data_IF_885719403920
#
_entry.id   IF_885719403920
#
_cell.length_a   1.000
_cell.length_b   1.000
_cell.length_c   1.000
_cell.angle_alpha   90.00
_cell.angle_beta   90.00
_cell.angle_gamma   90.00
#
_symmetry.space_group_name_H-M   'P 1'
#
loop_
_entity.id
_entity.type
_entity.pdbx_description
1 polymer ?
#
# COMPACT_ATOMS: atom_id res chain seq x y z
N UNK A 1 2.38 29.99 -15.93
CA UNK A 1 2.64 28.82 -15.97
C UNK A 1 1.26 27.43 -16.07
N UNK A 2 1.44 26.40 -16.43
CA UNK A 2 0.69 25.71 -16.91
C UNK A 2 0.35 24.72 -15.98
N UNK A 3 -1.01 24.46 -15.82
CA UNK A 3 -1.24 23.35 -14.66
C UNK A 3 -0.45 22.04 -15.04
N UNK A 4 0.52 21.30 -14.29
CA UNK A 4 0.99 20.35 -14.64
C UNK A 4 -0.01 19.20 -13.93
N UNK A 5 -0.36 18.08 -15.15
CA UNK A 5 -1.41 16.60 -14.41
C UNK A 5 -1.00 15.46 -14.76
N UNK A 6 -1.44 13.84 -14.85
CA UNK A 6 -0.82 12.87 -15.01
C UNK A 6 -1.83 12.98 -16.51
N UNK A 7 -1.17 12.50 -17.42
CA UNK A 7 -1.22 12.44 -18.72
C UNK A 7 -0.22 12.83 -19.47
N UNK A 8 -0.07 14.62 -19.27
CA UNK A 8 0.98 15.86 -19.40
C UNK A 8 2.35 15.05 -19.89
N UNK A 9 2.90 15.59 -21.05
CA UNK A 9 4.18 15.39 -21.35
C UNK A 9 4.99 16.73 -22.35
N UNK A 10 6.15 16.77 -21.90
CA UNK A 10 6.62 17.82 -22.55
C UNK A 10 6.78 17.76 -24.87
N UNK A 11 7.39 18.64 -24.61
CA UNK A 11 6.82 18.58 -26.63
C UNK A 11 8.37 17.45 -27.19
N UNK A 12 7.55 16.92 -27.97
CA UNK A 12 8.22 15.49 -28.92
C UNK A 12 8.82 14.83 -27.72
N UNK A 13 8.06 14.39 -26.46
CA UNK A 13 8.54 13.57 -25.31
C UNK A 13 7.07 12.07 -25.28
N UNK A 14 6.14 12.47 -26.52
CA UNK A 14 5.26 11.05 -26.00
C UNK A 14 6.15 9.84 -27.16
N UNK A 15 5.62 8.64 -26.32
CA UNK A 15 5.68 7.51 -26.54
C UNK A 15 5.43 6.97 -27.79
N UNK A 16 6.65 6.57 -28.45
CA UNK A 16 6.17 6.14 -30.02
C UNK A 16 4.84 5.25 -30.13
N UNK A 17 4.98 4.52 -28.80
CA UNK A 17 3.53 3.30 -28.51
C UNK A 17 3.10 3.40 -27.49
N UNK A 18 1.97 4.33 -27.39
CA UNK A 18 0.97 5.12 -26.35
C UNK A 18 1.17 3.16 -25.53
N UNK A 19 0.16 2.29 -26.03
CA UNK A 19 0.13 1.10 -25.95
C UNK A 19 0.83 0.34 -24.96
N UNK A 20 1.67 0.49 -25.51
CA UNK A 20 2.47 -0.72 -24.85
C UNK A 20 3.41 0.02 -23.33
N UNK A 21 3.54 1.17 -23.95
CA UNK A 21 4.15 2.17 -22.36
C UNK A 21 2.91 2.39 -21.18
N UNK A 22 1.77 2.03 -21.76
CA UNK A 22 0.97 1.99 -20.80
C UNK A 22 0.59 0.68 -20.12
N UNK A 23 1.09 -0.21 -20.59
CA UNK A 23 0.64 -1.67 -20.92
C UNK A 23 1.56 -2.49 -19.32
N UNK A 24 2.34 -1.87 -19.22
CA UNK A 24 3.48 -1.91 -18.07
C UNK A 24 3.54 -1.73 -16.85
N UNK A 25 2.35 -0.30 -16.91
CA UNK A 25 2.00 0.30 -15.85
C UNK A 25 0.41 -0.09 -15.62
N UNK A 26 -0.31 -0.46 -16.37
CA UNK A 26 -1.79 -0.96 -16.25
C UNK A 26 -1.95 -2.29 -15.35
N UNK A 27 -0.76 -3.13 -15.40
CA UNK A 27 -0.51 -4.58 -14.58
C UNK A 27 -2.55 -4.81 -14.42
N UNK A 28 -2.94 -5.31 -14.54
CA UNK A 28 -4.25 -6.45 -13.28
C UNK A 28 -5.39 -6.26 -14.48
N UNK A 29 -6.10 -5.33 -14.13
CA UNK A 29 -7.71 -5.41 -14.20
C UNK A 29 -7.97 -4.67 -15.34
N UNK A 30 -7.25 -3.48 -15.53
CA UNK A 30 -7.58 -2.72 -16.93
C UNK A 30 -6.90 -3.59 -18.16
N UNK A 31 -8.45 -3.64 -19.28
CA UNK A 31 -8.57 -3.88 -20.51
C UNK A 31 -8.17 -3.09 -21.71
N UNK A 32 -8.55 -1.77 -21.89
CA UNK A 32 -8.27 -0.67 -22.39
C UNK A 32 -6.94 -0.07 -21.46
N UNK A 33 -5.74 0.05 -22.60
CA UNK A 33 -4.30 0.05 -22.18
C UNK A 33 -4.06 1.05 -23.33
N UNK A 34 -5.36 2.39 -23.75
CA UNK A 34 -4.75 3.58 -24.67
C UNK A 34 -4.48 4.98 -23.77
N UNK A 35 -5.21 4.85 -22.36
CA UNK A 35 -5.23 6.09 -21.82
C UNK A 35 -4.70 5.55 -20.01
N UNK A 36 -4.54 6.99 -19.58
CA UNK A 36 -4.34 6.63 -18.13
C UNK A 36 -5.47 7.07 -17.21
N UNK A 37 -5.38 5.93 -16.27
CA UNK A 37 -6.79 6.41 -15.63
C UNK A 37 -6.00 7.14 -14.09
N UNK A 38 -7.22 8.28 -14.12
CA UNK A 38 -6.67 8.81 -12.48
C UNK A 38 -7.85 8.40 -11.68
N UNK A 39 -7.09 7.90 -10.85
CA UNK A 39 -7.78 7.05 -9.42
C UNK A 39 -8.53 7.88 -8.47
N UNK A 40 -8.31 9.05 -8.26
CA UNK A 40 -8.55 9.74 -7.56
C UNK A 40 -9.60 11.20 -7.91
N UNK A 41 -9.39 10.73 -9.37
CA UNK A 41 -10.97 11.41 -9.87
C UNK A 41 -11.90 10.91 -10.90
N UNK A 42 -11.78 9.53 -10.66
CA UNK A 42 -12.46 8.32 -11.59
C UNK A 42 -12.38 8.90 -13.31
N UNK A 43 -11.29 9.31 -13.81
CA UNK A 43 -11.66 9.83 -15.17
C UNK A 43 -10.12 8.84 -15.88
N UNK A 44 -10.46 8.87 -17.10
CA UNK A 44 -9.26 8.55 -18.02
C UNK A 44 -8.76 9.65 -18.77
N UNK A 45 -7.58 9.49 -18.90
CA UNK A 45 -6.80 10.82 -19.60
C UNK A 45 -5.96 10.64 -20.42
N UNK A 46 -5.70 10.81 -21.45
CA UNK A 46 -4.72 10.62 -23.08
C UNK A 46 -3.62 11.28 -22.98
N UNK A 47 -2.32 10.94 -23.48
CA UNK A 47 -1.40 12.10 -23.90
C UNK A 47 -1.55 13.24 -24.29
N UNK A 48 -1.48 14.34 -24.09
CA UNK A 48 -1.29 15.68 -24.36
C UNK A 48 0.25 16.45 -24.26
N UNK A 49 0.38 17.06 -25.25
CA UNK A 49 1.48 18.09 -25.26
C UNK A 49 1.26 19.17 -24.35
N UNK A 50 2.66 19.18 -23.85
CA UNK A 50 2.88 21.00 -23.10
C UNK A 50 4.07 21.35 -23.97
N UNK A 51 4.30 22.72 -23.73
CA UNK A 51 5.20 23.26 -24.45
C UNK A 51 6.26 23.55 -23.34
N UNK A 52 7.93 23.52 -23.79
CA UNK A 52 9.14 23.04 -23.21
C UNK A 52 8.91 22.04 -22.70
N UNK A 53 9.91 21.99 -21.70
CA UNK A 53 10.48 21.28 -20.67
C UNK A 53 9.86 20.79 -18.80
N UNK A 54 8.54 21.64 -18.84
CA UNK A 54 8.29 21.97 -17.42
C UNK A 54 7.54 20.51 -16.69
N UNK A 55 8.05 19.66 -17.42
CA UNK A 55 7.64 17.76 -16.64
C UNK A 55 9.09 17.69 -16.36
N UNK A 56 10.19 17.82 -17.65
CA UNK A 56 11.05 17.59 -17.03
C UNK A 56 12.17 17.68 -15.77
N UNK A 57 11.59 19.42 -15.66
CA UNK A 57 11.79 20.00 -14.91
C UNK A 57 11.51 19.81 -13.30
N UNK A 58 9.77 19.50 -13.00
CA UNK A 58 9.71 18.92 -12.45
C UNK A 58 10.29 17.60 -11.64
N UNK A 59 9.97 16.52 -12.68
CA UNK A 59 11.03 15.85 -11.92
C UNK A 59 12.75 15.86 -11.73
N UNK A 60 13.32 16.52 -12.83
CA UNK A 60 14.42 16.87 -12.09
C UNK A 60 14.58 17.68 -10.22
N UNK A 61 13.12 18.21 -10.26
CA UNK A 61 13.23 18.77 -8.98
C UNK A 61 12.69 17.91 -8.02
N UNK A 62 12.22 16.76 -8.19
CA UNK A 62 11.38 15.89 -7.46
C UNK A 62 12.23 14.99 -6.89
N UNK A 63 13.29 14.62 -8.02
CA UNK A 63 14.32 13.63 -7.66
C UNK A 63 15.62 14.16 -6.81
N UNK A 64 15.65 15.87 -6.96
CA UNK A 64 16.72 16.33 -6.42
C UNK A 64 15.83 16.43 -4.70
N UNK A 65 15.16 16.85 -4.64
CA UNK A 65 14.34 17.04 -3.46
C UNK A 65 13.96 15.50 -2.36
N UNK A 66 13.94 14.35 -3.34
CA UNK A 66 14.12 13.06 -2.31
C UNK A 66 13.04 12.37 -2.60
N UNK A 67 11.96 12.84 -3.80
CA UNK A 67 10.38 11.92 -3.40
C UNK A 67 10.47 11.53 -5.23
N UNK A 68 11.06 11.33 -5.40
CA UNK A 68 11.51 10.63 -6.93
C UNK A 68 12.82 9.81 -6.90
N UNK A 69 13.24 9.05 -5.71
CA UNK A 69 14.78 8.20 -6.08
C UNK A 69 14.82 6.95 -6.85
N UNK A 70 14.40 7.36 -8.19
CA UNK A 70 14.55 6.64 -9.19
C UNK A 70 14.82 7.44 -10.21
N UNK A 71 15.09 8.63 -10.10
CA UNK A 71 15.16 10.03 -11.21
C UNK A 71 16.83 9.47 -12.13
N UNK A 72 17.78 8.58 -11.17
CA UNK A 72 19.15 8.60 -11.88
C UNK A 72 18.66 7.25 -12.56
N UNK A 73 17.79 6.92 -12.99
CA UNK A 73 17.38 6.16 -14.78
C UNK A 73 16.91 6.82 -15.35
N UNK A 74 17.36 6.86 -16.67
CA UNK A 74 17.04 7.68 -17.59
C UNK A 74 15.46 7.64 -17.93
N UNK A 75 14.82 6.44 -17.75
CA UNK A 75 13.67 6.25 -18.28
C UNK A 75 12.80 6.76 -17.39
N UNK A 76 12.78 7.30 -15.96
CA UNK A 76 12.07 7.88 -15.41
C UNK A 76 12.09 9.82 -15.43
N UNK A 77 13.27 9.83 -15.62
CA UNK A 77 13.04 11.36 -15.95
C UNK A 77 12.67 11.88 -17.34
N UNK A 78 11.81 11.23 -17.66
CA UNK A 78 11.39 11.01 -19.58
C UNK A 78 10.62 12.09 -19.89
N UNK A 79 10.30 13.09 -19.23
CA UNK A 79 9.38 14.17 -19.46
C UNK A 79 7.78 13.75 -19.97
N UNK A 80 7.91 12.62 -18.79
CA UNK A 80 5.81 12.17 -19.38
C UNK A 80 5.56 12.27 -17.90
N UNK A 81 4.80 12.78 -17.63
CA UNK A 81 3.78 13.03 -16.45
C UNK A 81 2.70 11.52 -16.26
N UNK A 82 3.67 10.53 -15.65
CA UNK A 82 3.12 9.36 -15.80
C UNK A 82 2.52 9.07 -14.02
N UNK A 83 2.34 8.29 -13.85
CA UNK A 83 2.05 7.87 -12.24
C UNK A 83 2.86 7.97 -11.36
N UNK A 84 4.35 7.53 -11.27
CA UNK A 84 5.58 7.96 -10.50
C UNK A 84 5.58 8.90 -10.70
N UNK A 85 5.69 9.88 -11.45
CA UNK A 85 5.56 11.37 -11.21
C UNK A 85 4.54 11.89 -10.70
N UNK A 86 3.32 11.54 -10.64
CA UNK A 86 2.31 12.00 -10.01
C UNK A 86 1.71 11.53 -8.46
N UNK A 87 2.72 9.78 -7.84
CA UNK A 87 2.87 9.50 -6.80
C UNK A 87 4.50 10.55 -6.47
N UNK A 88 4.84 10.69 -7.18
CA UNK A 88 6.30 11.44 -6.34
C UNK A 88 5.60 12.87 -6.02
N UNK A 89 4.86 13.82 -6.72
CA UNK A 89 4.61 14.70 -6.71
C UNK A 89 3.30 15.20 -4.80
N UNK A 90 2.67 14.01 -5.15
CA UNK A 90 2.18 13.68 -4.00
C UNK A 90 2.74 13.67 -2.73
N UNK A 91 3.55 12.71 -2.76
CA UNK A 91 4.25 12.71 -1.54
C UNK A 91 5.53 13.93 -0.91
N UNK A 92 5.75 14.90 -2.20
CA UNK A 92 5.84 16.00 -1.95
C UNK A 92 4.75 16.96 -1.87
N UNK A 93 3.82 16.86 -1.63
CA UNK A 93 2.49 17.77 -1.28
C UNK A 93 2.44 17.33 -0.13
N UNK A 94 2.94 16.34 -0.10
CA UNK A 94 1.92 15.48 1.29
C UNK A 94 3.48 16.34 2.53
N UNK A 95 4.41 15.62 2.17
CA UNK A 95 5.86 16.63 3.22
C UNK A 95 5.57 18.09 3.59
N UNK A 96 5.35 18.49 2.54
CA UNK A 96 4.76 19.74 2.89
C UNK A 96 3.60 20.61 3.68
N UNK A 97 2.79 19.44 3.66
CA UNK A 97 1.48 19.47 4.54
C UNK A 97 1.99 19.16 6.22
N UNK A 98 2.92 18.39 6.22
CA UNK A 98 2.72 18.03 7.50
C UNK A 98 4.52 17.81 8.12
N UNK A 99 5.48 18.06 7.55
CA UNK A 99 6.85 18.06 7.87
C UNK A 99 7.75 19.63 7.49
N UNK A 100 6.92 20.40 6.71
CA UNK A 100 7.24 20.93 5.95
C UNK A 100 7.32 22.51 7.48
N UNK A 101 7.83 22.97 8.31
CA UNK A 101 7.89 24.12 8.66
C UNK A 101 7.31 25.11 8.24
N UNK A 102 7.66 25.56 7.33
CA UNK A 102 7.02 26.57 6.10
C UNK A 102 6.08 26.38 5.22
N UNK A 103 5.57 24.99 5.62
CA UNK A 103 4.80 24.42 4.56
C UNK A 103 3.69 24.98 5.05
N UNK A 104 2.80 24.55 3.75
CA UNK A 104 1.15 24.65 3.91
C UNK A 104 -0.03 23.08 4.74
N UNK A 105 -0.38 23.78 5.64
CA UNK A 105 -1.16 22.67 6.68
C UNK A 105 -2.36 21.98 5.56
N UNK A 106 -2.83 23.29 4.83
CA UNK A 106 -4.28 22.63 3.72
C UNK A 106 -4.10 22.39 2.27
N UNK A 107 -2.96 22.09 2.31
CA UNK A 107 -1.80 22.07 0.77
C UNK A 107 -2.79 20.07 0.62
N UNK A 108 -3.36 19.94 -0.48
CA UNK A 108 -4.00 18.43 -0.65
C UNK A 108 -2.90 17.89 -1.48
N UNK A 109 -2.71 16.77 -1.15
CA UNK A 109 -1.63 15.54 -1.71
C UNK A 109 -2.83 15.17 -2.88
N UNK A 110 -3.06 15.99 -3.91
CA UNK A 110 -3.56 16.05 -5.38
C UNK A 110 -2.75 15.41 -6.52
N UNK A 111 -1.51 15.24 -6.81
CA UNK A 111 -0.52 15.25 -7.30
C UNK A 111 -0.94 16.21 -8.85
N UNK A 112 -1.61 17.43 -8.42
CA UNK A 112 -1.53 18.20 -9.53
C UNK A 112 -0.45 19.43 -9.37
N UNK A 113 0.37 19.81 -10.15
CA UNK A 113 1.44 21.15 -10.05
C UNK A 113 0.17 22.87 -10.26
N UNK A 114 -0.38 23.12 -9.35
CA UNK A 114 -0.53 24.21 -9.51
C UNK A 114 -0.20 24.95 -9.19
N UNK A 115 -0.70 27.01 -9.19
CA UNK A 115 -0.12 27.55 -8.35
C UNK A 115 0.71 27.88 -6.91
N UNK A 116 -0.48 27.01 -6.09
CA UNK A 116 0.31 26.56 -4.50
C UNK A 116 1.07 25.57 -4.75
N UNK A 117 1.18 24.51 -5.38
CA UNK A 117 2.76 23.42 -5.67
C UNK A 117 3.56 24.00 -5.73
N UNK A 118 3.57 25.06 -7.52
CA UNK A 118 4.64 25.62 -7.42
C UNK A 118 5.19 26.40 -6.95
N UNK A 119 4.50 27.48 -5.84
CA UNK A 119 5.06 28.33 -4.74
C UNK A 119 6.33 27.32 -3.59
N UNK A 120 5.46 25.76 -3.55
CA UNK A 120 6.59 25.24 -2.39
C UNK A 120 8.07 25.13 -3.29
N UNK A 121 8.32 24.56 -4.84
CA UNK A 121 8.56 24.41 -5.55
C UNK A 121 9.89 25.28 -5.26
N UNK A 122 9.46 26.63 -5.69
CA UNK A 122 10.56 27.41 -6.34
C UNK A 122 11.17 28.06 -4.92
N UNK A 123 10.29 28.06 -3.62
CA UNK A 123 11.19 28.12 -2.10
C UNK A 123 12.37 26.92 -2.37
N UNK A 124 11.54 25.83 -2.53
CA UNK A 124 12.62 24.58 -2.13
C UNK A 124 13.52 24.63 -2.94
N UNK A 125 13.62 25.52 -4.33
CA UNK A 125 14.83 25.68 -5.00
C UNK A 125 15.63 26.41 -4.64
N UNK A 126 15.21 27.63 -4.26
CA UNK A 126 15.82 28.88 -3.67
C UNK A 126 16.51 28.48 -3.18
N UNK A 127 16.19 27.72 -1.41
CA UNK A 127 16.73 27.10 -0.32
C UNK A 127 17.43 26.09 -0.18
N UNK A 128 17.75 24.99 -1.45
CA UNK A 128 18.23 24.10 -1.34
C UNK A 128 17.41 23.10 -0.71
N UNK A 129 15.99 22.83 0.01
CA UNK A 129 15.83 22.08 0.46
C UNK A 129 15.28 20.43 0.59
N UNK A 130 15.30 19.43 1.35
CA UNK A 130 15.27 18.34 0.53
C UNK A 130 14.38 17.66 1.85
N UNK A 131 13.33 16.91 1.54
CA UNK A 131 12.99 15.97 2.14
C UNK A 131 14.00 15.12 3.38
N UNK A 132 13.20 15.12 4.52
CA UNK A 132 14.54 14.39 5.35
C UNK A 132 15.21 13.02 5.24
N UNK A 133 14.16 12.21 4.56
CA UNK A 133 14.42 10.36 4.53
C UNK A 133 15.46 10.74 3.23
N UNK A 134 15.77 11.57 2.64
CA UNK A 134 17.21 11.62 1.95
C UNK A 134 18.50 11.25 2.48
N UNK A 135 18.34 11.30 3.68
CA UNK A 135 19.29 10.95 4.78
C UNK A 135 19.09 9.48 5.61
N UNK A 136 18.03 8.94 5.16
CA UNK A 136 17.46 7.19 5.38
C UNK A 136 17.66 6.15 4.18
N UNK A 137 18.46 5.44 4.89
CA UNK A 137 18.69 4.22 3.61
C UNK A 137 18.65 2.61 4.58
N UNK A 138 18.54 1.79 4.00
CA UNK A 138 18.54 0.20 4.28
C UNK A 138 20.36 0.21 5.03
N UNK A 139 20.68 0.94 4.60
CA UNK A 139 22.40 0.94 5.29
C UNK A 139 22.45 2.19 6.51
N UNK A 140 21.55 2.86 6.72
CA UNK A 140 21.56 4.20 7.64
C UNK A 140 19.90 3.69 8.16
N UNK A 141 19.17 3.00 8.32
CA UNK A 141 18.14 2.57 8.85
C UNK A 141 17.99 3.52 10.42
N UNK A 142 16.44 3.68 10.20
CA UNK A 142 16.02 4.33 11.95
C UNK A 142 16.16 2.98 12.74
N UNK A 143 16.39 3.32 13.94
CA UNK A 143 16.19 2.45 15.04
C UNK A 143 14.87 1.72 15.14
N UNK A 144 13.82 1.99 15.18
CA UNK A 144 12.39 1.39 14.70
C UNK A 144 12.41 0.56 13.54
N UNK A 145 12.85 0.85 12.49
CA UNK A 145 13.12 -0.19 11.36
C UNK A 145 14.13 -1.29 11.54
N UNK A 146 15.56 -0.99 12.08
CA UNK A 146 16.47 -1.90 12.86
C UNK A 146 15.10 -2.95 13.43
N UNK A 147 14.34 -2.82 14.38
CA UNK A 147 13.82 -3.26 15.61
C UNK A 147 12.97 -4.19 14.91
N UNK A 148 12.14 -3.69 13.98
CA UNK A 148 10.94 -4.15 13.10
C UNK A 148 11.92 -5.98 12.54
N UNK A 149 12.86 -5.30 11.56
CA UNK A 149 13.68 -6.40 11.10
C UNK A 149 14.43 -7.29 11.92
N UNK A 150 14.34 -7.05 13.11
CA UNK A 150 14.83 -7.93 14.20
C UNK A 150 13.68 -8.66 14.44
N UNK A 151 12.33 -8.36 14.96
CA UNK A 151 11.53 -8.97 14.70
C UNK A 151 11.15 -10.00 13.87
N UNK A 152 10.98 -9.73 12.54
CA UNK A 152 10.60 -10.32 11.75
C UNK A 152 11.51 -11.56 11.39
N UNK A 153 12.86 -11.58 11.66
CA UNK A 153 13.85 -12.34 11.90
C UNK A 153 13.84 -13.28 12.65
N UNK A 154 14.00 -12.88 14.01
CA UNK A 154 13.60 -13.57 15.51
C UNK A 154 12.17 -14.68 14.90
N UNK A 155 11.02 -13.86 14.55
CA UNK A 155 9.99 -14.66 13.95
C UNK A 155 10.44 -15.83 12.82
N UNK A 156 11.30 -15.69 11.93
CA UNK A 156 11.41 -16.77 11.27
C UNK A 156 12.44 -18.02 11.66
N UNK A 157 13.10 -17.32 12.95
CA UNK A 157 14.03 -17.83 13.33
C UNK A 157 13.30 -19.27 13.94
N UNK A 158 12.34 -18.28 14.82
CA UNK A 158 11.53 -19.48 15.75
C UNK A 158 10.38 -20.53 14.82
N UNK A 159 9.73 -19.90 14.00
CA UNK A 159 9.17 -21.19 13.09
C UNK A 159 9.78 -22.34 12.20
N UNK A 160 10.97 -21.86 12.19
CA UNK A 160 12.02 -22.94 11.40
C UNK A 160 11.95 -24.00 12.58
N UNK A 161 11.63 -24.29 13.48
CA UNK A 161 12.36 -24.90 14.66
C UNK A 161 10.70 -25.38 15.44
N UNK A 162 9.70 -24.51 15.29
CA UNK A 162 8.33 -24.55 16.27
C UNK A 162 7.43 -23.79 15.08
N UNK A 163 7.02 -24.93 13.89
CA UNK A 163 6.29 -24.77 13.40
C UNK A 163 4.65 -25.09 14.54
N UNK A 164 3.48 -23.88 13.59
CA UNK A 164 2.48 -23.99 14.13
C UNK A 164 1.85 -24.60 12.86
N UNK A 165 0.27 -25.73 13.25
CA UNK A 165 -0.88 -26.27 12.31
C UNK A 165 -1.15 -25.65 11.00
N UNK A 166 -1.31 -24.28 11.03
CA UNK A 166 -1.04 -23.64 9.60
C UNK A 166 0.35 -23.14 9.01
N UNK A 167 1.41 -23.16 9.14
CA UNK A 167 2.65 -23.04 8.53
C UNK A 167 3.53 -24.36 8.15
N UNK A 168 2.30 -25.85 8.85
CA UNK A 168 2.76 -27.02 8.63
C UNK A 168 2.01 -27.18 7.20
N UNK A 169 0.38 -26.98 7.27
CA UNK A 169 0.06 -26.96 5.89
C UNK A 169 0.35 -26.31 4.68
N UNK A 170 0.88 -24.96 5.16
CA UNK A 170 1.87 -23.79 3.92
C UNK A 170 2.85 -25.13 3.79
N UNK A 171 4.08 -25.92 4.32
CA UNK A 171 5.08 -26.68 4.06
C UNK A 171 4.25 -27.78 2.98
N UNK A 172 3.66 -28.37 3.29
CA UNK A 172 3.11 -29.45 2.91
C UNK A 172 2.32 -29.29 1.32
N UNK A 173 2.09 -28.01 1.36
CA UNK A 173 1.39 -27.36 0.07
C UNK A 173 2.33 -27.52 -1.33
N UNK A 174 1.99 -28.33 -2.46
CA UNK A 174 2.64 -28.70 -3.71
C UNK A 174 2.25 -27.65 -4.57
N UNK A 175 1.63 -27.51 -5.19
CA UNK A 175 1.39 -26.57 -6.22
C UNK A 175 1.89 -24.87 -5.89
N UNK A 176 2.26 -24.13 -7.23
CA UNK A 176 3.11 -23.19 -7.12
C UNK A 176 1.54 -21.80 -6.47
N UNK A 177 2.60 -21.21 -5.32
CA UNK A 177 1.60 -20.02 -4.74
C UNK A 177 2.57 -19.13 -3.93
N UNK A 178 2.27 -18.07 -4.06
CA UNK A 178 2.33 -16.65 -4.02
C UNK A 178 2.87 -16.56 -2.21
N UNK A 179 2.00 -17.60 -1.37
CA UNK A 179 2.71 -17.77 0.04
C UNK A 179 3.54 -18.55 -0.08
N UNK A 180 4.29 -18.25 0.92
CA UNK A 180 6.13 -18.26 1.20
C UNK A 180 6.34 -19.43 2.40
N UNK A 181 6.90 -20.56 2.15
CA UNK A 181 7.42 -21.34 3.25
C UNK A 181 8.46 -20.44 3.49
N UNK A 182 8.47 -20.92 5.48
CA UNK A 182 8.83 -20.59 6.31
C UNK A 182 10.50 -20.36 6.03
N UNK A 183 11.27 -21.87 5.67
CA UNK A 183 12.79 -21.68 4.95
C UNK A 183 12.98 -20.05 3.34
N UNK A 184 12.05 -19.99 3.35
CA UNK A 184 11.97 -18.85 2.18
C UNK A 184 11.95 -17.62 2.76
N UNK A 185 11.19 -17.57 3.69
CA UNK A 185 10.83 -15.83 4.18
C UNK A 185 11.81 -15.34 3.49
N UNK A 186 11.77 -13.97 3.36
CA UNK A 186 12.90 -12.85 3.13
C UNK A 186 12.54 -11.59 3.60
N UNK A 187 13.64 -11.40 4.82
CA UNK A 187 13.46 -10.09 5.15
C UNK A 187 14.66 -9.24 4.66
N UNK A 188 15.25 -9.36 4.20
CA UNK A 188 16.44 -8.28 3.38
C UNK A 188 16.00 -6.80 3.20
N UNK A 189 16.70 -6.00 3.88
CA UNK A 189 16.70 -4.57 3.62
C UNK A 189 16.90 -4.25 2.68
N UNK A 190 16.60 -4.79 1.19
CA UNK A 190 16.65 -4.26 0.46
C UNK A 190 15.39 -4.34 -0.01
N UNK A 191 14.49 -4.61 -0.06
CA UNK A 191 13.38 -5.28 0.00
C UNK A 191 12.01 -4.41 0.65
N UNK A 192 10.82 -4.05 0.17
CA UNK A 192 10.11 -3.29 0.75
C UNK A 192 9.23 -4.54 1.53
N UNK A 193 8.86 -4.02 2.92
CA UNK A 193 8.32 -5.21 3.80
C UNK A 193 6.48 -4.16 4.39
N UNK A 194 6.04 -4.93 3.80
CA UNK A 194 4.48 -4.76 4.37
C UNK A 194 4.31 -6.07 5.84
N UNK A 195 3.88 -5.44 6.80
CA UNK A 195 3.39 -6.29 7.81
C UNK A 195 2.15 -6.15 8.33
N UNK A 196 1.15 -6.73 8.05
CA UNK A 196 0.07 -7.18 9.18
C UNK A 196 -0.06 -7.47 10.55
N UNK A 197 -0.83 -6.92 11.50
CA UNK A 197 -0.78 -7.64 12.52
C UNK A 197 -2.17 -8.00 12.50
N UNK A 198 -2.54 -9.11 12.36
CA UNK A 198 -3.82 -9.60 12.68
C UNK A 198 -4.75 -9.32 14.38
N UNK A 199 -5.68 -8.73 14.71
CA UNK A 199 -6.55 -9.12 16.03
C UNK A 199 -7.68 -9.62 15.90
N UNK A 200 -7.61 -10.79 17.25
CA UNK A 200 -9.12 -11.07 17.26
C UNK A 200 -9.82 -12.01 16.21
N UNK A 201 -9.01 -12.77 15.43
CA UNK A 201 -9.50 -13.60 14.44
C UNK A 201 -10.33 -14.56 14.75
N UNK A 202 -10.32 -15.00 16.20
CA UNK A 202 -11.02 -16.16 16.41
C UNK A 202 -12.24 -15.44 17.47
N UNK A 203 -12.66 -14.21 17.52
CA UNK A 203 -13.83 -14.06 17.68
C UNK A 203 -14.83 -13.66 17.06
N UNK A 204 -15.99 -14.60 17.05
CA UNK A 204 -17.08 -14.69 16.49
C UNK A 204 -17.38 -12.83 16.27
N UNK A 205 -17.49 -12.27 15.53
CA UNK A 205 -18.44 -10.42 14.99
C UNK A 205 -18.84 -10.90 14.00
N UNK A 206 -20.27 -10.47 13.62
CA UNK A 206 -20.97 -10.58 12.45
C UNK A 206 -20.39 -9.16 11.44
N UNK A 207 -19.35 -8.23 12.56
CA UNK A 207 -18.90 -6.84 11.83
C UNK A 207 -17.91 -6.84 12.22
N UNK A 208 -16.50 -7.16 11.78
CA UNK A 208 -15.14 -7.05 11.63
C UNK A 208 -15.04 -5.65 11.52
N UNK A 209 -14.62 -5.11 12.80
CA UNK A 209 -13.71 -3.74 12.71
C UNK A 209 -12.63 -3.77 12.08
N UNK A 210 -12.16 -2.35 11.85
CA UNK A 210 -10.83 -1.66 11.26
C UNK A 210 -9.98 -2.00 12.72
N UNK A 211 -9.19 -2.81 13.36
CA UNK A 211 -8.99 -3.25 14.32
C UNK A 211 -6.96 -3.74 14.04
N UNK A 212 -7.03 -3.78 12.92
CA UNK A 212 -5.66 -4.48 12.87
C UNK A 212 -4.73 -3.14 12.35
N UNK A 213 -3.45 -4.00 12.41
CA UNK A 213 -2.36 -2.74 11.99
C UNK A 213 -1.43 -3.31 11.14
N UNK A 214 -0.80 -2.59 10.12
CA UNK A 214 -0.07 -2.55 9.31
C UNK A 214 1.18 -1.62 9.35
N UNK A 215 2.10 -2.12 9.01
CA UNK A 215 3.68 -2.15 9.19
C UNK A 215 3.87 -2.02 8.20
N UNK A 216 4.85 -0.60 6.90
CA UNK A 216 5.82 -0.24 5.50
C UNK A 216 6.67 -0.25 6.18
N UNK A 217 8.04 -0.92 5.94
CA UNK A 217 9.35 -0.98 6.34
C UNK A 217 9.74 -0.54 4.74
N UNK A 218 10.43 0.60 4.50
CA UNK A 218 11.08 1.29 3.30
C UNK A 218 11.88 1.90 3.43
N UNK A 219 13.06 1.40 2.71
CA UNK A 219 14.31 2.13 2.28
C UNK A 219 14.66 2.81 3.78
N UNK A 220 14.83 2.12 5.00
CA UNK A 220 15.25 2.54 6.49
C UNK A 220 14.25 3.23 7.33
N UNK A 221 13.23 3.22 6.35
CA UNK A 221 12.11 4.08 7.50
C UNK A 221 10.88 2.99 7.63
N UNK A 222 9.82 3.46 8.81
CA UNK A 222 8.50 3.18 8.94
C UNK A 222 7.66 4.10 9.23
N UNK A 223 6.37 3.29 8.74
CA UNK A 223 5.35 3.82 8.29
C UNK A 223 4.23 3.18 8.87
N UNK A 224 3.15 3.60 9.72
CA UNK A 224 2.62 2.95 9.98
C UNK A 224 1.05 3.26 9.81
N UNK A 225 -0.09 2.03 9.73
CA UNK A 225 -1.81 2.42 8.88
C UNK A 225 -2.25 1.47 9.45
N UNK A 226 -4.07 1.86 10.06
CA UNK A 226 -5.02 0.83 10.29
C UNK A 226 -5.99 0.29 9.27
N UNK A 227 -6.80 -0.65 9.78
CA UNK A 227 -7.93 -1.34 8.71
C UNK A 227 -7.71 -2.67 9.10
N UNK A 228 -8.30 -3.42 8.51
CA UNK A 228 -8.48 -5.15 8.52
C UNK A 228 -7.98 -5.38 7.90
N UNK A 229 -7.36 -7.09 8.63
CA UNK A 229 -6.53 -8.46 7.66
C UNK A 229 -7.85 -9.38 7.74
N UNK A 230 -8.50 -9.11 8.22
CA UNK A 230 -10.03 -9.90 8.13
C UNK A 230 -10.98 -10.24 7.27
N UNK A 231 -11.73 -11.09 6.68
CA UNK A 231 -12.90 -10.83 5.65
C UNK A 231 -14.03 -10.49 6.73
N UNK A 232 -15.20 -9.86 6.40
CA UNK A 232 -16.00 -9.91 6.21
C UNK A 232 -17.42 -10.63 5.48
N UNK A 233 -18.06 -11.79 6.32
CA UNK A 233 -19.34 -12.17 6.09
C UNK A 233 -20.00 -11.50 5.84
N UNK A 234 -20.54 -10.68 6.35
CA UNK A 234 -21.43 -9.66 5.58
C UNK A 234 -21.29 -8.97 4.42
N UNK A 235 -20.05 -8.66 4.15
CA UNK A 235 -19.70 -8.77 2.28
C UNK A 235 -19.69 -9.48 1.51
N UNK A 236 -18.86 -10.99 1.93
CA UNK A 236 -19.30 -12.16 0.98
C UNK A 236 -20.70 -12.48 0.62
N UNK A 237 -21.60 -12.75 1.90
CA UNK A 237 -22.92 -13.13 1.20
C UNK A 237 -24.12 -11.87 1.54
N UNK A 238 -24.72 -11.55 0.40
CA UNK A 238 -25.81 -10.78 0.35
C UNK A 238 -27.34 -11.47 0.87
N UNK A 239 -27.48 -10.98 2.02
CA UNK A 239 -28.56 -12.12 2.87
C UNK A 239 -30.12 -11.05 1.89
N UNK A 240 -30.01 -10.00 1.46
CA UNK A 240 -31.35 -9.63 1.07
C UNK A 240 -31.64 -10.37 -0.39
N UNK A 241 -30.61 -10.62 -1.19
CA UNK A 241 -30.31 -11.38 -2.84
C UNK A 241 -30.33 -12.93 -2.64
N UNK A 242 -30.00 -13.35 -1.19
CA UNK A 242 -29.61 -14.85 -0.51
C UNK A 242 -28.85 -15.23 -2.24
N UNK A 243 -27.32 -14.49 -2.46
CA UNK A 243 -26.33 -14.77 -2.97
C UNK A 243 -24.98 -14.40 -2.35
N UNK A 244 -24.14 -14.85 -2.65
CA UNK A 244 -22.53 -14.90 -2.20
C UNK A 244 -22.27 -16.74 -1.83
N UNK A 245 -21.24 -16.16 -0.31
CA UNK A 245 -20.32 -16.94 0.14
C UNK A 245 -20.77 -16.96 1.44
N UNK A 246 -20.74 -18.24 2.48
CA UNK A 246 -20.78 -18.26 3.30
C UNK A 246 -19.33 -18.57 4.27
N UNK A 247 -18.80 -19.12 3.02
CA UNK A 247 -17.03 -19.07 3.68
C UNK A 247 -15.92 -18.63 3.21
N UNK A 248 -16.14 -17.41 3.67
CA UNK A 248 -15.08 -16.29 3.61
C UNK A 248 -13.73 -16.88 3.66
N UNK A 249 -12.72 -16.45 2.55
CA UNK A 249 -11.53 -16.58 2.74
C UNK A 249 -10.52 -15.70 3.91
N UNK A 250 -9.83 -16.44 4.72
CA UNK A 250 -8.58 -16.00 5.81
C UNK A 250 -7.69 -16.38 5.21
N UNK A 251 -6.63 -15.34 4.99
CA UNK A 251 -5.07 -15.52 4.44
C UNK A 251 -4.69 -16.39 5.55
N UNK A 252 -3.93 -16.88 5.22
CA UNK A 252 -2.66 -17.85 6.15
C UNK A 252 -1.85 -17.24 7.10
N UNK A 253 -1.54 -17.31 7.89
CA UNK A 253 -0.37 -16.03 8.54
C UNK A 253 1.05 -16.75 7.50
N UNK A 254 2.06 -15.83 7.75
CA UNK A 254 3.24 -16.09 7.24
C UNK A 254 3.37 -14.98 6.16
N UNK A 255 4.30 -15.15 5.57
CA UNK A 255 5.24 -14.30 4.32
C UNK A 255 4.80 -14.93 2.91
N UNK A 256 3.82 -13.76 2.66
CA UNK A 256 3.17 -13.84 0.79
C UNK A 256 4.38 -12.84 -0.13
N UNK A 257 4.33 -13.37 -1.34
CA UNK A 257 4.58 -11.80 -2.57
C UNK A 257 3.46 -10.97 -3.44
N UNK A 258 3.74 -10.05 -3.20
CA UNK A 258 2.68 -8.96 -3.28
C UNK A 258 3.38 -8.20 -4.67
N UNK A 259 2.44 -8.45 -5.34
CA UNK A 259 2.52 -6.82 -6.98
C UNK A 259 1.60 -5.72 -6.34
N UNK A 260 1.94 -4.65 -6.87
CA UNK A 260 0.94 -3.38 -6.95
C UNK A 260 0.19 -3.94 -8.68
N UNK A 261 -1.05 -3.76 -8.74
CA UNK A 261 -1.98 -3.87 -9.62
C UNK A 261 -3.13 -3.22 -9.33
N UNK A 262 -4.05 -2.65 -11.15
CA UNK A 262 -5.22 -2.50 -11.21
C UNK A 262 -6.35 -3.53 -10.53
N UNK A 263 -7.21 -2.88 -9.50
CA UNK A 263 -8.46 -3.60 -9.02
C UNK A 263 -9.77 -2.79 -8.90
N UNK A 264 -10.14 -3.91 -9.81
CA UNK A 264 -11.74 -3.46 -10.44
C UNK A 264 -11.98 -2.58 -11.57
N UNK A 265 -10.66 -2.52 -12.06
CA UNK A 265 -10.18 -1.21 -12.77
C UNK A 265 -10.48 0.56 -12.38
N UNK A 266 -10.49 0.35 -11.35
CA UNK A 266 -10.66 1.51 -10.76
C UNK A 266 -9.77 2.13 -9.85
N UNK A 267 -8.51 1.63 -9.34
CA UNK A 267 -7.86 2.40 -8.47
C UNK A 267 -6.73 1.15 -8.09
N UNK A 268 -5.74 1.08 -7.88
CA UNK A 268 -4.29 0.78 -7.92
C UNK A 268 -4.54 -0.11 -6.10
N UNK A 269 -4.01 -1.68 -6.07
CA UNK A 269 -4.31 -2.41 -4.82
C UNK A 269 -2.86 -3.25 -4.73
N UNK A 270 -2.36 -3.93 -3.68
CA UNK A 270 -1.74 -4.72 -3.70
C UNK A 270 -2.40 -6.48 -4.51
N UNK A 271 -1.86 -7.03 -4.61
CA UNK A 271 -2.35 -7.96 -5.50
C UNK A 271 -1.62 -9.18 -5.55
N UNK A 272 -2.07 -10.56 -5.21
CA UNK A 272 -0.87 -11.57 -5.04
C UNK A 272 -0.68 -11.76 -6.71
N UNK A 273 1.10 -11.72 -6.65
CA UNK A 273 2.18 -11.88 -7.23
C UNK A 273 2.05 -12.25 -8.57
N UNK A 274 1.62 -13.46 -8.66
CA UNK A 274 1.33 -14.34 -9.88
C UNK A 274 -0.05 -15.66 -9.75
N UNK A 275 0.60 -16.76 -8.80
CA UNK A 275 0.13 -17.55 -8.58
C UNK A 275 -1.31 -17.61 -7.83
N UNK A 276 -1.73 -16.74 -6.67
CA UNK A 276 -2.34 -16.62 -5.82
C UNK A 276 -1.93 -16.79 -4.19
N UNK A 277 -2.61 -16.47 -3.54
CA UNK A 277 -2.03 -16.82 -2.21
C UNK A 277 -2.72 -18.08 -1.12
N UNK A 278 -2.75 -18.62 -0.35
CA UNK A 278 -3.05 -19.44 0.53
C UNK A 278 -3.97 -19.10 1.71
N UNK A 279 -5.27 -19.69 1.58
CA UNK A 279 -6.31 -19.05 2.40
C UNK A 279 -6.91 -20.69 3.05
N UNK A 280 -7.73 -20.44 4.56
CA UNK A 280 -8.34 -21.26 4.73
C UNK A 280 -9.84 -20.53 4.88
N UNK A 281 -10.64 -21.73 4.70
CA UNK A 281 -12.33 -21.18 4.74
C UNK A 281 -12.96 -21.18 5.85
N UNK A 282 -13.51 -20.85 6.49
CA UNK A 282 -14.79 -20.30 7.46
C UNK A 282 -15.67 -21.29 7.02
N UNK A 283 -15.69 -22.82 6.85
CA UNK A 283 -16.67 -23.78 6.68
C UNK A 283 -17.63 -24.37 7.46
N UNK A 284 -17.56 -23.79 8.73
CA UNK A 284 -19.22 -23.97 9.70
C UNK A 284 -19.69 -22.05 9.90
N UNK A 285 -19.25 -21.64 9.20
CA UNK A 285 -20.16 -20.61 9.05
C UNK A 285 -20.36 -19.70 10.46
N UNK A 286 -18.92 -19.51 11.27
CA UNK A 286 -19.09 -19.23 12.52
C UNK A 286 -18.62 -17.54 12.31
N UNK A 287 -17.99 -17.15 10.83
CA UNK A 287 -17.41 -15.99 10.87
C UNK A 287 -16.27 -16.11 11.47
N UNK A 288 -15.34 -16.55 11.75
CA UNK A 288 -14.26 -16.67 12.75
C UNK A 288 -13.28 -17.82 11.80
N UNK A 289 -11.72 -17.55 11.79
CA UNK A 289 -10.48 -18.39 11.35
C UNK A 289 -10.85 -19.16 12.74
N UNK A 290 -11.40 -20.74 12.67
CA UNK A 290 -10.89 -21.37 14.11
C UNK A 290 -10.16 -22.94 14.17
N UNK A 291 -9.73 -23.79 15.48
CA UNK A 291 -8.82 -24.59 14.94
C UNK A 291 -10.18 -25.98 14.11
N UNK A 292 -11.65 -25.87 14.02
CA UNK A 292 -12.25 -26.80 13.26
C UNK A 292 -11.93 -26.41 11.58
N UNK A 293 -11.42 -24.86 11.32
CA UNK A 293 -11.42 -24.75 9.79
C UNK A 293 -10.61 -24.88 9.80
N UNK A 294 -9.04 -25.16 10.17
CA UNK A 294 -7.59 -25.29 10.05
C UNK A 294 -7.75 -26.76 10.12
N UNK A 295 -8.58 -27.75 10.21
CA UNK A 295 -8.35 -29.04 10.99
C UNK A 295 -9.00 -29.55 8.84
N UNK A 296 -10.04 -29.15 8.57
CA UNK A 296 -10.42 -28.80 7.73
C UNK A 296 -9.54 -28.86 6.05
N UNK A 297 -8.28 -27.87 6.87
CA UNK A 297 -7.40 -28.26 5.80
C UNK A 297 -7.34 -26.64 4.62
N UNK A 298 -6.08 -26.36 3.78
CA UNK A 298 -6.14 -25.04 2.45
C UNK A 298 -7.29 -25.41 2.02
N UNK A 299 -7.80 -23.87 1.61
CA UNK A 299 -7.93 -24.27 -0.38
C UNK A 299 -7.43 -25.09 -1.28
N UNK A 300 -7.81 -25.74 -2.11
CA UNK A 300 -6.84 -26.80 -2.74
C UNK A 300 -5.92 -25.97 -4.12
N UNK A 301 -6.85 -24.50 -4.13
CA UNK A 301 -6.19 -23.71 -5.39
C UNK A 301 -5.79 -22.77 -4.70
N UNK A 302 -4.80 -21.91 -5.07
CA UNK A 302 -4.29 -20.52 -3.64
C UNK A 302 -5.25 -19.33 -4.91
N UNK A 303 -5.37 -18.67 -3.74
CA UNK A 303 -6.25 -17.70 -4.45
C UNK A 303 -6.00 -16.41 -4.60
N UNK A 304 -6.51 -15.69 -6.11
CA UNK A 304 -5.81 -14.77 -6.76
C UNK A 304 -6.35 -13.74 -6.57
N UNK A 305 -7.73 -13.58 -5.41
CA UNK A 305 -8.25 -12.25 -5.19
C UNK A 305 -8.16 -11.38 -4.24
N UNK A 306 -7.48 -12.31 -2.95
CA UNK A 306 -7.02 -11.51 -1.80
C UNK A 306 -5.62 -10.61 -2.07
N UNK A 307 -6.55 -9.41 -1.94
CA UNK A 307 -6.06 -8.13 -2.51
C UNK A 307 -5.82 -7.18 -1.18
N UNK A 308 -4.29 -6.28 -0.94
CA UNK A 308 -4.75 -5.32 0.09
C UNK A 308 -5.13 -3.92 -0.48
N UNK A 309 -6.08 -3.44 -0.25
CA UNK A 309 -6.40 -2.26 -0.22
C UNK A 309 -7.55 -1.49 -0.10
N UNK A 310 -7.39 -0.04 -0.40
CA UNK A 310 -8.83 1.11 0.22
C UNK A 310 -10.03 0.93 0.65
N UNK A 311 -9.82 1.20 2.02
CA UNK A 311 -11.50 0.62 2.89
C UNK A 311 -12.37 2.55 3.14
N UNK A 312 -11.72 3.43 2.03
CA UNK A 312 -12.30 4.38 2.11
C UNK A 312 -11.78 5.15 3.37
N UNK A 313 -12.49 6.13 4.69
CA UNK A 313 -11.88 6.48 5.77
C UNK A 313 -11.82 5.33 6.91
N UNK A 314 -12.04 4.21 6.51
CA UNK A 314 -12.15 2.68 7.20
C UNK A 314 -13.35 3.08 8.71
N UNK A 315 -14.39 4.01 8.02
CA UNK A 315 -15.84 3.63 8.93
C UNK A 315 -15.99 1.94 9.47
N UNK A 316 -15.70 1.39 7.91
CA UNK A 316 -16.37 -0.22 7.92
C UNK A 316 -15.52 -1.29 7.23
N UNK A 317 -15.24 -2.27 7.37
CA UNK A 317 -14.49 -3.41 6.98
C UNK A 317 -15.46 -3.97 5.39
N UNK A 318 -15.05 -3.14 4.37
CA UNK A 318 -16.20 -3.62 3.39
C UNK A 318 -15.88 -4.58 2.12
N UNK A 319 -14.87 -5.57 3.40
CA UNK A 319 -14.14 -6.80 2.51
C UNK A 319 -14.56 -8.25 2.68
N UNK A 320 -15.33 -8.61 1.52
CA UNK A 320 -15.27 -10.26 1.75
C UNK A 320 -14.57 -11.32 1.48
N UNK A 321 -12.96 -10.88 2.12
CA UNK A 321 -11.72 -11.43 2.24
C UNK A 321 -10.09 -11.19 1.79
N UNK A 322 -10.08 -9.88 0.69
CA UNK A 322 -9.51 -8.90 1.17
C UNK A 322 -8.79 -8.51 1.96
N UNK A 323 -7.69 -7.46 2.58
CA UNK A 323 -7.47 -6.72 3.92
C UNK A 323 -7.64 -5.39 2.88
N UNK A 324 -7.97 -4.78 4.26
CA UNK A 324 -8.03 -3.56 3.93
C UNK A 324 -7.48 -2.39 4.36
N UNK A 325 -6.94 -1.33 4.35
CA UNK A 325 -6.24 -0.28 4.70
C UNK A 325 -7.51 1.56 4.70
N UNK A 326 -7.42 1.92 5.84
CA UNK A 326 -7.90 2.95 5.96
C UNK A 326 -7.34 4.31 5.84
N UNK A 327 -8.09 5.31 4.99
CA UNK A 327 -7.36 6.29 4.45
C UNK A 327 -7.38 7.89 5.38
N UNK A 328 -8.10 7.56 6.77
CA UNK A 328 -8.34 8.37 7.68
C UNK A 328 -7.20 8.90 8.08
N UNK A 329 -6.37 8.41 8.46
CA UNK A 329 -4.81 8.86 9.65
C UNK A 329 -3.46 7.64 9.23
N UNK A 330 -2.35 7.75 9.30
CA UNK A 330 -1.57 7.11 9.52
C UNK A 330 -0.02 7.69 10.64
N UNK A 331 0.45 6.94 11.02
CA UNK A 331 1.56 7.42 11.30
C UNK A 331 2.75 7.45 10.61
N UNK A 332 3.66 8.85 10.69
CA UNK A 332 4.60 8.85 9.58
C UNK A 332 6.02 8.16 10.01
N UNK A 333 7.11 8.93 8.86
CA UNK A 333 8.42 7.85 9.61
C UNK A 333 9.28 8.49 10.96
N UNK A 334 8.79 9.70 11.52
CA UNK A 334 8.92 10.71 12.77
C UNK A 334 7.91 10.06 13.90
N UNK A 335 7.46 8.83 13.61
CA UNK A 335 5.85 8.50 14.72
C UNK A 335 5.38 9.58 14.84
N UNK A 336 4.74 10.37 13.93
CA UNK A 336 3.70 11.72 14.16
C UNK A 336 2.47 11.57 13.47
N UNK A 337 1.43 11.19 14.09
CA UNK A 337 0.02 11.36 13.44
C UNK A 337 -0.35 11.82 12.65
N UNK A 338 -0.55 11.44 11.54
CA UNK A 338 -1.12 12.76 10.21
C UNK A 338 -2.40 12.34 9.92
N UNK A 339 -3.59 13.11 10.03
CA UNK A 339 -4.28 13.73 10.07
C UNK A 339 -4.69 13.65 8.10
N UNK A 340 -5.52 12.94 7.25
CA UNK A 340 -6.11 12.71 6.51
C UNK A 340 -7.65 13.14 6.03
N UNK A 341 -8.61 13.08 7.01
CA UNK A 341 -9.91 12.86 7.44
C UNK A 341 -10.87 14.13 6.41
N UNK A 342 -9.66 15.71 5.81
CA UNK A 342 -10.23 16.77 5.17
C UNK A 342 -10.39 16.44 3.93
N UNK A 343 -9.90 15.53 3.34
CA UNK A 343 -9.66 15.22 1.81
C UNK A 343 -9.68 13.65 1.65
N UNK A 344 -9.82 12.90 2.96
CA UNK A 344 -10.10 11.47 2.28
C UNK A 344 -11.62 10.52 1.90
N UNK A 345 -11.49 10.47 1.23
CA UNK A 345 -12.75 9.74 0.03
C UNK A 345 -13.53 8.96 1.49
N UNK A 346 -14.80 8.68 1.93
CA UNK A 346 -15.32 8.05 2.57
C UNK A 346 -15.66 6.35 1.48
N UNK A 347 -15.25 7.06 0.27
CA UNK A 347 -16.02 5.87 0.02
C UNK A 347 -15.33 6.00 -2.05
N UNK A 348 -15.75 5.12 -2.60
CA UNK A 348 -15.32 5.43 -4.42
C UNK A 348 -16.03 6.62 -5.11
N UNK A 349 -17.15 6.58 -4.45
CA UNK A 349 -18.26 7.71 -4.84
C UNK A 349 -17.97 9.03 -4.60
N UNK A 350 -16.97 9.06 -3.37
CA UNK A 350 -16.26 10.18 -3.56
C UNK A 350 -14.89 10.92 -4.14
N UNK A 351 -13.97 10.17 -5.08
CA UNK A 351 -13.28 9.83 -6.00
C UNK A 351 -13.59 10.32 -6.92
N UNK A 352 -13.89 11.93 -7.11
CA UNK A 352 -14.30 12.11 -8.55
C UNK A 352 -13.95 13.95 -8.74
N UNK A 353 -13.84 14.48 -9.92
CA UNK A 353 -13.58 16.28 -10.15
C UNK A 353 -14.64 16.89 -9.55
N UNK A 354 -15.97 16.22 -8.78
CA UNK A 354 -16.95 17.23 -7.98
C UNK A 354 -16.02 16.95 -6.46
N UNK A 355 -16.20 15.94 -5.90
CA UNK A 355 -15.74 16.01 -4.16
C UNK A 355 -14.44 16.23 -4.38
N UNK A 356 -13.72 16.17 -5.35
CA UNK A 356 -12.13 15.77 -5.15
C UNK A 356 -11.14 15.08 -4.44
N UNK A 357 -11.99 14.45 -3.54
CA UNK A 357 -11.40 13.78 -2.06
C UNK A 357 -10.07 13.01 -3.02
N UNK A 358 -9.50 12.22 -2.29
CA UNK A 358 -8.59 11.21 -2.56
C UNK A 358 -7.96 9.62 -1.90
N UNK A 359 -7.45 8.89 -1.47
CA UNK A 359 -7.48 7.76 -0.83
C UNK A 359 -6.86 8.05 0.36
N UNK A 360 -6.53 9.26 0.44
CA UNK A 360 -5.83 10.06 2.21
C UNK A 360 -4.77 8.74 2.17
N UNK A 361 -4.67 8.34 3.76
CA UNK A 361 -3.16 7.67 4.19
C UNK A 361 -2.92 6.36 3.04
N UNK A 362 -3.80 6.33 2.21
CA UNK A 362 -3.58 4.82 1.17
C UNK A 362 -3.00 5.54 0.02
N UNK A 363 -2.91 6.28 -0.11
CA UNK A 363 -2.07 7.19 -1.29
C UNK A 363 -0.89 7.26 -0.78
N UNK A 364 -0.56 7.58 0.14
CA UNK A 364 0.51 7.57 1.09
C UNK A 364 1.60 6.14 0.87
N UNK A 365 0.53 5.27 1.69
CA UNK A 365 1.37 3.50 1.24
C UNK A 365 1.59 3.49 -0.24
N UNK A 366 0.59 3.57 -1.45
CA UNK A 366 0.78 2.86 -2.34
C UNK A 366 1.79 4.13 -3.23
N UNK A 367 1.54 5.55 -2.87
CA UNK A 367 3.00 6.29 -3.50
C UNK A 367 4.59 6.00 -2.96
N UNK A 368 4.64 5.92 -1.90
CA UNK A 368 5.96 5.62 -1.25
C UNK A 368 6.02 3.88 -1.74
N UNK A 369 5.31 3.25 -2.35
CA UNK A 369 6.15 1.86 -2.79
C UNK A 369 6.11 2.20 -4.05
N UNK A 370 5.02 2.79 -4.91
CA UNK A 370 5.45 3.58 -6.53
C UNK A 370 7.18 4.11 -6.52
N UNK A 371 6.90 4.87 -5.61
CA UNK A 371 8.32 5.90 -6.18
C UNK A 371 9.89 4.88 -5.58
N UNK A 372 9.66 3.99 -4.59
CA UNK A 372 10.68 3.29 -3.49
C UNK A 372 10.82 1.79 -3.85
N UNK A 373 10.12 1.30 -4.75
CA UNK A 373 10.57 0.20 -5.65
C UNK A 373 11.50 0.19 -6.90
N UNK A 374 12.27 -0.68 -6.01
CA UNK A 374 13.35 -1.10 -7.74
C UNK A 374 13.26 -1.03 -8.86
N UNK A 375 13.37 -0.31 -10.04
CA UNK A 375 13.05 -0.88 -11.38
C UNK A 375 12.69 -2.27 -11.45
N UNK A 376 11.99 -2.82 -12.41
CA UNK A 376 11.70 -4.46 -12.34
C UNK A 376 13.07 -5.09 -13.41
N UNK A 377 13.79 -5.82 -13.31
CA UNK A 377 14.54 -6.45 -14.44
C UNK A 377 13.44 -7.02 -15.34
N UNK A 378 13.95 -6.94 -16.54
CA UNK A 378 13.54 -7.39 -17.59
C UNK A 378 12.35 -8.61 -17.35
N UNK A 379 11.42 -8.61 -17.29
CA UNK A 379 10.15 -10.43 -17.12
C UNK A 379 10.34 -10.39 -15.62
N UNK A 380 10.62 -9.36 -15.14
CA UNK A 380 10.19 -9.29 -13.04
C UNK A 380 8.79 -8.10 -13.39
N UNK A 381 8.08 -8.31 -12.46
CA UNK A 381 7.08 -7.34 -12.11
C UNK A 381 7.83 -6.65 -10.63
N UNK A 382 7.53 -5.23 -10.15
CA UNK A 382 7.64 -4.42 -8.96
C UNK A 382 7.10 -5.64 -8.00
N UNK A 383 7.88 -6.11 -7.27
CA UNK A 383 6.74 -6.60 -5.89
C UNK A 383 7.15 -5.95 -4.37
N UNK A 384 6.37 -6.65 -3.53
CA UNK A 384 6.79 -6.73 -2.12
C UNK A 384 6.81 -7.98 -1.20
N UNK A 385 7.24 -8.00 0.23
CA UNK A 385 6.96 -8.67 1.17
C UNK A 385 5.90 -8.36 1.21
N UNK A 386 4.49 -9.34 1.54
CA UNK A 386 4.04 -9.10 2.71
C UNK A 386 3.60 -10.13 3.83
N UNK A 387 4.06 -9.45 4.92
CA UNK A 387 3.94 -10.86 5.95
C UNK A 387 2.70 -10.64 6.96
N UNK A 388 1.89 -11.52 7.99
CA UNK A 388 0.91 -12.13 7.85
C UNK A 388 1.16 -11.98 9.63
N UNK A 389 1.04 -11.77 10.75
CA UNK A 389 1.18 -13.07 12.17
C UNK A 389 0.03 -11.61 12.89
N UNK A 390 0.46 -12.46 13.84
CA UNK A 390 -0.25 -11.59 15.67
C UNK A 390 0.52 -11.25 16.13
N UNK A 391 0.31 -10.58 17.61
CA UNK A 391 1.00 -10.04 18.56
C UNK A 391 2.03 -10.67 19.07
N UNK A 392 1.21 -12.24 19.28
CA UNK A 392 2.01 -12.92 19.85
C UNK A 392 2.99 -13.90 19.05
N UNK A 393 2.84 -14.06 17.97
CA UNK A 393 3.44 -14.77 16.71
C UNK A 393 5.02 -13.64 16.43
N UNK A 394 4.91 -12.38 16.42
CA UNK A 394 5.88 -11.41 16.68
C UNK A 394 6.60 -11.48 17.73
N UNK A 395 6.12 -11.74 19.11
CA UNK A 395 6.55 -11.69 20.41
C UNK A 395 6.62 -10.01 20.63
N UNK A 396 5.71 -8.75 20.17
CA UNK A 396 5.94 -7.91 19.95
C UNK A 396 6.13 -6.83 21.42
N UNK A 397 5.58 -7.58 22.32
CA UNK A 397 5.00 -7.33 23.89
C UNK A 397 6.80 -7.05 24.17
N UNK A 398 8.22 -7.88 24.31
CA UNK A 398 8.98 -7.97 24.47
C UNK A 398 9.90 -6.81 23.40
N UNK A 399 9.49 -6.68 22.58
CA UNK A 399 10.23 -5.89 21.56
C UNK A 399 10.30 -3.90 21.67
N UNK A 400 8.56 -3.82 22.28
CA UNK A 400 8.11 -2.60 21.61
C UNK A 400 7.70 -2.43 23.41
N UNK A 401 7.26 -2.92 23.75
CA UNK A 401 6.56 -3.31 25.04
C UNK A 401 4.56 -3.18 24.99
N UNK A 402 4.45 -3.78 26.24
CA UNK A 402 3.08 -3.91 26.26
C UNK A 402 2.42 -3.17 25.83
N UNK A 403 0.82 -3.75 25.45
CA UNK A 403 -0.20 -3.07 24.49
C UNK A 403 0.35 -2.29 23.21
N UNK A 404 1.13 -2.71 22.29
CA UNK A 404 1.72 -1.68 21.32
C UNK A 404 0.84 -1.63 20.31
N UNK A 405 0.16 -2.70 19.70
CA UNK A 405 -0.43 -2.24 18.98
C UNK A 405 -1.83 -1.62 19.38
N UNK A 406 -1.91 -1.68 19.79
CA UNK A 406 -3.14 -0.91 20.80
C UNK A 406 -3.02 0.52 20.94
N UNK A 407 -1.97 0.67 21.37
CA UNK A 407 -1.34 1.86 21.72
C UNK A 407 -1.50 2.76 20.20
N UNK A 408 -0.74 2.46 19.31
CA UNK A 408 -0.53 2.70 18.17
C UNK A 408 -1.72 3.15 17.42
N UNK A 409 -2.63 2.22 17.23
CA UNK A 409 -4.28 2.02 17.07
C UNK A 409 -4.73 3.29 17.57
N UNK A 410 -4.99 3.60 18.73
CA UNK A 410 -5.24 4.91 19.76
C UNK A 410 -4.87 6.14 19.41
N UNK A 411 -3.87 5.91 19.11
CA UNK A 411 -2.63 7.31 17.88
C UNK A 411 -3.37 7.96 17.42
N UNK A 412 -3.74 6.93 15.78
CA UNK A 412 -4.23 7.21 14.79
C UNK A 412 -5.69 7.04 14.37
N UNK A 413 -6.36 6.72 15.36
CA UNK A 413 -7.68 6.77 15.72
C UNK A 413 -8.55 7.53 16.96
N UNK A 414 -9.42 8.32 16.88
CA UNK A 414 -9.46 9.30 17.58
C UNK A 414 -10.79 8.67 18.96
N UNK A 415 -11.20 7.85 18.10
CA UNK A 415 -12.68 7.25 19.15
C UNK A 415 -11.78 5.61 19.89
N UNK A 416 -11.07 5.37 19.44
CA UNK A 416 -10.47 4.65 20.55
C UNK A 416 -10.27 4.65 22.30
N UNK A 417 -11.34 5.06 22.64
CA UNK A 417 -11.33 4.85 24.03
C UNK A 417 -11.87 3.71 25.18
#
# INVERSE_FOLDING_TARGET
>A
MSTLKLGLHDTGKAPSNPKEFLNILHAGDIKDVSSFKDEDRSTTLKFQAVSGSEITELQTFLYNAGFMPRGQYESVINGIFDYSTQASLRLFQEYVRTLDPEGDKNMKPDGIKGSGTQKHIDRWKLQNIKADWVNTSADQPSEEYSKWIGVLIAAKNHYLNNMNDILIEVEEFRKDTDTRKVSNWDYSTDEIHLVGIRRNQEKDDKIRRNDDLFILLINGMVFKFWGSTDPSQAMAYNDKKKRGRFDEPFLVEGQHKYRFGWHKSTYRALKPYKYGVLVFRDRDNDNALTESDIQKGLDPTPNGTINIHWSGVGSYNFSAGCQVIAGESYINHHNLNIDCSSFAGRNKSRLTNEFKETKGAYNVLADLVVCFSKPSKLGEKNHLYYTLGREKSFGLEEKFGKDYVIKTLRKMKSDIT
#
